data_IF_220171229656
#
_entry.id   IF_220171229656
#
_cell.length_a   1.000
_cell.length_b   1.000
_cell.length_c   1.000
_cell.angle_alpha   90.00
_cell.angle_beta   90.00
_cell.angle_gamma   90.00
#
_symmetry.space_group_name_H-M   'P 1'
#
loop_
_entity.id
_entity.type
_entity.pdbx_description
1 polymer ?
#
# COMPACT_ATOMS: atom_id res chain seq x y z
N UNK A 1 4.87 17.51 -5.56
CA UNK A 1 3.90 15.91 -5.83
C UNK A 1 4.21 14.86 -5.24
N UNK A 2 3.15 14.05 -4.89
CA UNK A 2 3.42 13.15 -3.96
C UNK A 2 3.47 12.06 -4.53
N UNK A 3 4.76 10.97 -4.58
CA UNK A 3 5.71 10.01 -5.23
C UNK A 3 4.48 9.04 -5.49
N UNK A 4 4.55 7.99 -6.60
CA UNK A 4 4.08 7.09 -6.71
C UNK A 4 4.42 5.61 -6.58
N UNK A 5 4.45 4.43 -6.13
CA UNK A 5 5.67 3.54 -5.86
C UNK A 5 4.29 2.27 -6.16
N UNK A 6 5.28 1.74 -6.92
CA UNK A 6 4.62 0.28 -7.51
C UNK A 6 4.99 -0.96 -7.50
N UNK A 7 4.73 -1.99 -6.43
CA UNK A 7 5.28 -3.12 -5.39
C UNK A 7 5.21 -3.77 -6.48
N UNK A 8 6.61 -4.95 -7.02
CA UNK A 8 5.91 -5.83 -8.18
C UNK A 8 7.63 -6.69 -8.00
N UNK A 9 6.97 -8.04 -8.09
CA UNK A 9 8.18 -8.79 -8.30
C UNK A 9 8.72 -8.90 -10.12
N UNK A 10 9.52 -8.88 -9.56
CA UNK A 10 10.74 -9.20 -11.18
C UNK A 10 10.56 -10.42 -11.61
N UNK A 11 9.89 -11.27 -11.47
CA UNK A 11 9.09 -12.52 -12.01
C UNK A 11 7.50 -12.21 -12.91
N UNK A 12 7.10 -11.14 -12.22
CA UNK A 12 5.52 -10.85 -12.10
C UNK A 12 5.46 -9.80 -13.53
N UNK A 13 5.91 -9.81 -14.92
CA UNK A 13 6.32 -9.02 -15.89
C UNK A 13 4.75 -8.67 -16.51
N UNK A 14 3.89 -9.71 -16.90
CA UNK A 14 2.37 -9.71 -17.09
C UNK A 14 1.50 -8.46 -16.34
N UNK A 15 1.50 -8.47 -14.76
CA UNK A 15 0.81 -7.73 -14.02
C UNK A 15 1.83 -6.38 -13.44
N UNK A 16 3.42 -5.95 -13.96
CA UNK A 16 3.99 -5.35 -14.48
C UNK A 16 3.39 -4.16 -15.37
N UNK A 17 3.38 -5.11 -16.59
CA UNK A 17 2.63 -4.26 -18.00
C UNK A 17 0.89 -3.97 -17.35
N UNK A 18 0.15 -4.29 -17.09
CA UNK A 18 -1.41 -4.71 -16.59
C UNK A 18 -1.13 -3.17 -15.96
N UNK A 19 -0.38 -2.86 -14.08
CA UNK A 19 -0.43 -1.72 -13.52
C UNK A 19 0.16 -0.36 -14.55
N UNK A 20 1.07 -0.64 -15.46
CA UNK A 20 1.50 0.22 -16.31
C UNK A 20 1.15 0.69 -17.21
N UNK A 21 -0.07 0.23 -17.40
CA UNK A 21 -0.82 0.40 -18.85
C UNK A 21 -2.10 1.50 -17.84
N UNK A 22 -2.46 0.80 -16.88
CA UNK A 22 -3.36 1.44 -16.01
C UNK A 22 -2.80 3.59 -15.80
N UNK A 23 -1.65 3.28 -15.39
CA UNK A 23 -1.23 4.68 -14.74
C UNK A 23 -0.25 5.42 -15.32
N UNK A 24 -0.31 5.12 -16.80
CA UNK A 24 0.03 5.62 -17.91
C UNK A 24 -1.13 6.20 -18.60
N UNK A 25 -2.28 5.71 -18.72
CA UNK A 25 -3.51 5.93 -19.38
C UNK A 25 -4.21 7.34 -18.30
N UNK A 26 -3.66 7.11 -16.92
CA UNK A 26 -3.79 8.72 -16.02
C UNK A 26 -2.65 9.84 -16.08
N UNK A 27 -1.44 9.62 -17.52
CA UNK A 27 -0.58 10.58 -16.96
C UNK A 27 0.26 10.57 -15.80
N UNK A 28 0.21 10.14 -14.95
CA UNK A 28 0.87 9.94 -13.41
C UNK A 28 2.13 9.24 -13.66
N UNK A 29 3.14 10.18 -13.16
CA UNK A 29 4.75 9.60 -12.54
C UNK A 29 4.35 8.66 -12.10
N UNK A 30 4.84 7.34 -12.07
CA UNK A 30 5.44 6.33 -10.36
C UNK A 30 6.43 5.60 -11.02
N UNK A 31 6.76 4.75 -9.71
CA UNK A 31 8.27 4.24 -9.81
C UNK A 31 8.06 2.94 -9.23
N UNK A 32 8.40 2.06 -9.77
CA UNK A 32 8.50 0.77 -9.35
C UNK A 32 9.60 0.40 -8.56
N UNK A 33 9.06 -0.12 -7.48
CA UNK A 33 9.53 -0.86 -6.20
C UNK A 33 10.13 -2.13 -6.69
N UNK A 34 11.29 -2.89 -6.74
CA UNK A 34 11.29 -4.40 -6.67
C UNK A 34 11.01 -5.04 -5.31
N UNK A 35 10.17 -5.45 -5.24
CA UNK A 35 9.75 -6.31 -4.38
C UNK A 35 10.51 -7.91 -3.40
N UNK A 36 10.34 -7.90 -2.54
CA UNK A 36 10.99 -8.53 -1.85
C UNK A 36 10.44 -9.98 -1.91
N UNK A 37 10.89 -10.90 -3.07
CA UNK A 37 10.66 -12.31 -2.83
C UNK A 37 11.31 -13.21 -1.46
N UNK A 38 10.25 -13.83 -1.03
CA UNK A 38 10.64 -14.23 0.31
C UNK A 38 11.07 -16.09 -0.10
N UNK A 39 10.76 -16.15 -1.44
CA UNK A 39 11.45 -17.64 -1.62
C UNK A 39 12.56 -17.98 -1.80
N UNK A 40 13.35 -16.74 -1.96
CA UNK A 40 14.84 -16.80 -2.94
C UNK A 40 15.34 -16.72 -1.65
N UNK A 41 16.78 -17.81 -2.06
CA UNK A 41 17.45 -18.46 -0.98
C UNK A 41 19.34 -17.32 -1.81
N UNK A 42 20.00 -16.74 -0.94
CA UNK A 42 19.54 -16.49 0.60
C UNK A 42 18.14 -15.86 0.93
N UNK A 43 17.86 -15.46 2.03
CA UNK A 43 16.79 -14.64 2.70
C UNK A 43 17.03 -13.23 2.67
N UNK A 44 16.15 -12.29 2.23
CA UNK A 44 16.22 -10.96 2.54
C UNK A 44 16.56 -10.89 4.14
N UNK A 45 17.63 -10.26 4.58
CA UNK A 45 17.84 -9.82 6.15
C UNK A 45 17.03 -9.41 6.83
N UNK A 46 15.30 -8.86 6.46
CA UNK A 46 14.31 -8.28 7.29
C UNK A 46 13.58 -9.51 7.17
N UNK A 47 13.93 -10.72 6.97
CA UNK A 47 13.05 -12.06 6.97
C UNK A 47 13.50 -12.78 8.36
N UNK A 48 14.43 -12.45 8.97
CA UNK A 48 15.10 -12.97 9.78
C UNK A 48 14.68 -12.35 11.03
N UNK A 49 13.89 -11.31 11.21
CA UNK A 49 13.33 -10.36 12.09
C UNK A 49 11.92 -11.15 12.25
N UNK A 50 11.22 -11.88 11.72
CA UNK A 50 10.08 -12.56 11.82
C UNK A 50 10.21 -13.53 12.97
N UNK A 51 9.06 -13.89 13.63
CA UNK A 51 9.26 -14.35 14.83
C UNK A 51 7.70 -15.03 15.16
N UNK A 52 8.01 -16.47 14.33
CA UNK A 52 6.94 -17.37 14.11
C UNK A 52 6.22 -17.84 15.46
N UNK A 53 6.86 -17.81 16.32
CA UNK A 53 6.60 -17.98 18.06
C UNK A 53 5.34 -16.75 18.44
N UNK A 54 5.47 -15.53 17.83
CA UNK A 54 4.57 -14.34 18.67
C UNK A 54 3.59 -14.56 17.34
N UNK A 55 3.81 -14.42 16.14
CA UNK A 55 2.70 -15.11 15.28
C UNK A 55 1.76 -15.85 15.50
N UNK A 56 1.68 -16.86 15.84
CA UNK A 56 1.59 -17.82 16.82
C UNK A 56 0.56 -17.64 17.67
N UNK A 57 1.19 -17.16 18.82
CA UNK A 57 0.53 -16.62 20.12
C UNK A 57 -0.49 -15.62 19.96
N UNK A 58 -0.18 -14.22 18.94
CA UNK A 58 -0.99 -13.14 18.65
C UNK A 58 -1.96 -13.71 17.35
N UNK A 59 -2.05 -14.55 16.54
CA UNK A 59 -2.62 -14.63 15.30
C UNK A 59 -3.25 -16.05 15.02
N UNK A 60 -2.79 -17.31 15.80
CA UNK A 60 -2.72 -18.61 15.49
C UNK A 60 -2.25 -18.87 13.79
N UNK A 61 -1.40 -18.20 13.43
CA UNK A 61 -0.95 -18.32 12.16
C UNK A 61 0.87 -18.05 11.62
N UNK A 62 0.89 -19.32 10.88
CA UNK A 62 2.88 -19.11 10.70
C UNK A 62 2.49 -18.18 9.05
N UNK A 63 3.31 -17.18 8.72
CA UNK A 63 3.69 -16.51 8.14
C UNK A 63 4.02 -17.28 6.47
N UNK A 64 3.44 -17.39 5.55
CA UNK A 64 4.08 -18.05 4.28
C UNK A 64 5.42 -16.92 3.83
N UNK A 65 6.29 -17.72 2.76
CA UNK A 65 7.01 -17.12 2.13
C UNK A 65 6.88 -16.07 1.96
N UNK A 66 5.92 -15.92 0.85
CA UNK A 66 5.37 -15.02 -0.13
C UNK A 66 4.77 -13.48 1.09
N UNK A 67 3.90 -14.28 1.97
CA UNK A 67 3.48 -13.11 3.34
C UNK A 67 5.08 -12.55 3.70
N UNK A 68 5.95 -13.09 3.83
CA UNK A 68 6.95 -12.23 4.59
C UNK A 68 7.22 -11.04 3.21
N UNK A 69 7.37 -11.73 2.44
CA UNK A 69 8.17 -10.93 1.38
C UNK A 69 7.16 -9.81 0.84
N UNK A 70 6.29 -10.14 1.00
CA UNK A 70 4.92 -8.80 0.68
C UNK A 70 5.46 -7.99 2.04
N UNK A 71 5.31 -8.55 3.52
CA UNK A 71 5.08 -7.48 4.24
C UNK A 71 6.90 -6.66 4.35
N UNK A 72 8.28 -7.54 4.00
CA UNK A 72 9.23 -6.55 3.85
C UNK A 72 9.40 -5.40 2.86
N UNK A 73 8.65 -5.57 1.75
CA UNK A 73 8.31 -4.91 0.48
C UNK A 73 7.67 -3.66 0.98
N UNK A 74 6.28 -4.00 1.68
CA UNK A 74 6.04 -2.84 2.46
C UNK A 74 6.58 -2.27 3.88
N UNK A 75 7.02 -2.91 4.46
CA UNK A 75 8.22 -1.78 5.49
C UNK A 75 9.60 -1.29 4.71
N UNK A 76 10.43 -1.66 3.73
CA UNK A 76 10.59 -0.81 2.90
C UNK A 76 10.48 0.29 2.59
N UNK A 77 9.10 0.45 2.22
CA UNK A 77 8.68 1.50 1.68
C UNK A 77 8.33 2.78 2.49
N UNK A 78 8.01 2.42 3.77
CA UNK A 78 7.93 2.99 4.89
C UNK A 78 8.86 3.87 5.33
N UNK A 79 10.24 2.74 5.38
CA UNK A 79 11.30 3.72 5.53
C UNK A 79 11.79 4.28 4.29
N UNK A 80 11.58 4.22 2.92
CA UNK A 80 11.57 5.07 2.10
C UNK A 80 10.91 6.32 2.36
N UNK A 81 9.60 6.37 2.76
CA UNK A 81 8.84 7.75 3.01
C UNK A 81 9.71 8.50 4.08
N UNK A 82 10.14 7.91 5.05
CA UNK A 82 10.36 8.63 6.12
C UNK A 82 11.95 9.34 5.49
N UNK A 83 12.81 8.36 4.78
CA UNK A 83 13.74 8.49 4.20
C UNK A 83 13.55 9.99 3.37
N UNK A 84 12.85 9.99 2.24
CA UNK A 84 12.37 11.31 1.42
C UNK A 84 11.74 12.33 1.98
N UNK A 85 11.52 11.95 3.48
CA UNK A 85 10.74 12.99 4.34
C UNK A 85 9.53 13.47 3.38
N UNK A 86 8.90 12.99 2.97
CA UNK A 86 7.44 13.22 2.07
C UNK A 86 6.62 12.20 1.72
N UNK A 87 5.06 12.60 1.51
CA UNK A 87 3.65 11.48 1.19
C UNK A 87 4.43 11.26 0.29
N UNK A 88 3.70 9.19 0.40
CA UNK A 88 4.24 8.77 -0.68
C UNK A 88 2.65 8.21 -1.18
N UNK A 89 2.64 7.78 -2.21
CA UNK A 89 1.48 6.46 -2.09
C UNK A 89 1.95 4.76 -2.98
N UNK A 90 1.70 4.03 -2.31
CA UNK A 90 1.83 2.39 -2.45
C UNK A 90 0.79 2.06 -2.96
N UNK A 91 1.05 1.26 -4.32
CA UNK A 91 0.46 0.50 -5.18
C UNK A 91 0.75 -1.13 -4.97
N UNK A 92 -0.17 -2.22 -4.91
CA UNK A 92 0.51 -3.20 -5.32
C UNK A 92 0.25 -4.06 -6.92
N UNK A 93 0.84 -4.36 -7.33
CA UNK A 93 1.11 -4.66 -8.74
C UNK A 93 -0.12 -5.50 -9.35
N UNK A 94 -0.83 -6.05 -8.62
CA UNK A 94 -2.27 -6.53 -8.87
C UNK A 94 -3.97 -5.33 -8.63
N UNK A 95 -3.29 -4.41 -8.39
CA UNK A 95 -4.72 -3.29 -7.98
C UNK A 95 -4.91 -3.35 -9.47
N UNK A 96 -6.39 -2.73 -9.23
CA UNK A 96 -7.50 -2.40 -10.70
C UNK A 96 -7.61 -1.05 -10.06
N UNK A 97 -7.18 0.18 -10.67
CA UNK A 97 -7.14 1.50 -10.07
C UNK A 97 -8.83 2.09 -11.35
N UNK A 98 -9.82 2.42 -9.79
CA UNK A 98 -10.73 3.39 -10.43
C UNK A 98 -10.39 5.09 -11.07
N UNK A 99 -10.16 4.97 -12.10
CA UNK A 99 -9.07 6.07 -13.10
C UNK A 99 -10.06 7.50 -12.39
N UNK A 100 -11.24 7.99 -12.45
CA UNK A 100 -11.95 8.91 -11.61
C UNK A 100 -11.50 9.57 -9.81
N UNK A 101 -12.00 8.07 -9.16
CA UNK A 101 -11.53 8.13 -7.91
C UNK A 101 -10.64 8.36 -7.49
N UNK A 102 -9.35 7.96 -8.53
CA UNK A 102 -7.78 7.92 -7.79
C UNK A 102 -7.74 9.48 -8.39
N UNK A 103 -7.67 9.76 -9.11
CA UNK A 103 -7.69 11.45 -9.87
C UNK A 103 -7.87 12.41 -8.58
N UNK A 104 -9.81 11.99 -8.69
CA UNK A 104 -9.97 12.84 -7.52
C UNK A 104 -9.07 12.86 -6.36
N UNK A 105 -8.80 11.98 -5.74
CA UNK A 105 -8.01 11.48 -4.57
C UNK A 105 -6.38 12.38 -4.71
N UNK A 106 -5.91 12.50 -6.17
CA UNK A 106 -4.35 12.65 -6.33
C UNK A 106 -4.66 14.28 -6.47
N UNK A 107 -5.94 14.71 -6.55
CA UNK A 107 -6.34 16.46 -6.21
C UNK A 107 -6.78 17.03 -5.10
N UNK A 108 -6.73 16.24 -4.30
CA UNK A 108 -7.43 17.02 -2.74
C UNK A 108 -6.31 16.12 -1.81
N UNK A 109 -4.80 15.36 -1.94
CA UNK A 109 -4.30 15.39 -1.40
C UNK A 109 -3.84 15.55 -0.46
N UNK A 110 -3.50 17.03 -1.27
CA UNK A 110 -2.46 18.23 -0.37
C UNK A 110 -3.74 19.15 0.90
N UNK A 111 -5.24 18.45 0.53
CA UNK A 111 -5.80 19.78 1.70
C UNK A 111 -5.69 18.55 2.73
N UNK A 112 -5.97 17.13 2.58
CA UNK A 112 -5.77 15.87 3.75
C UNK A 112 -4.88 16.91 4.96
N UNK A 113 -5.48 16.38 6.45
CA UNK A 113 -5.34 17.21 7.34
C UNK A 113 -3.62 16.23 7.88
N UNK A 114 -2.53 17.23 8.51
CA UNK A 114 -1.00 16.24 8.57
C UNK A 114 -1.60 15.22 9.46
N UNK A 115 -2.41 15.53 10.67
CA UNK A 115 -3.09 14.36 11.61
C UNK A 115 -3.26 12.97 10.63
N UNK A 116 -3.74 12.77 9.64
CA UNK A 116 -4.21 11.77 9.20
C UNK A 116 -2.74 11.48 8.45
N UNK A 117 -1.77 9.68 8.99
CA UNK A 117 -0.91 9.81 8.22
C UNK A 117 -0.99 8.77 7.65
N UNK A 118 -2.15 8.18 7.29
CA UNK A 118 -2.20 6.57 6.41
C UNK A 118 -3.77 6.39 5.72
N UNK A 119 -4.21 6.63 4.45
CA UNK A 119 -5.38 6.24 3.54
C UNK A 119 -5.21 5.40 2.94
N UNK A 120 -6.08 4.28 3.07
CA UNK A 120 -6.08 3.48 2.39
C UNK A 120 -7.14 3.85 1.09
N UNK A 121 -6.40 3.29 0.29
CA UNK A 121 -7.25 3.89 -1.38
C UNK A 121 -8.47 2.82 -2.25
N UNK A 122 -8.47 1.55 -0.76
CA UNK A 122 -9.75 0.29 -1.94
C UNK A 122 -10.28 0.41 -0.85
N UNK A 123 -11.36 -0.20 -0.94
CA UNK A 123 -13.00 -0.97 -0.18
C UNK A 123 -12.77 -1.76 0.69
N UNK A 124 -12.87 -1.71 1.72
CA UNK A 124 -12.80 -2.58 3.36
C UNK A 124 -13.15 -3.73 2.06
N UNK A 125 -12.88 -4.96 2.68
CA UNK A 125 -13.00 -6.54 2.36
C UNK A 125 -13.62 -7.31 3.20
N UNK A 126 -14.06 -6.35 4.35
CA UNK A 126 -15.15 -6.90 6.11
C UNK A 126 -16.64 -6.62 5.36
N UNK A 127 -17.19 -7.27 5.34
CA UNK A 127 -19.04 -7.17 4.76
C UNK A 127 -19.54 -6.59 6.13
N UNK A 128 -19.11 -6.46 7.29
CA UNK A 128 -19.79 -5.53 8.18
C UNK A 128 -18.89 -4.36 8.99
N UNK A 129 -18.91 -3.66 8.82
CA UNK A 129 -17.89 -2.48 9.57
C UNK A 129 -18.72 -1.23 9.71
N UNK A 130 -18.29 -0.25 10.62
CA UNK A 130 -18.69 0.63 10.92
C UNK A 130 -18.24 1.62 10.63
N UNK A 131 -17.95 2.86 9.78
CA UNK A 131 -17.05 4.36 9.61
C UNK A 131 -17.47 5.76 9.92
N UNK A 132 -16.86 6.56 10.09
CA UNK A 132 -17.55 8.19 10.10
C UNK A 132 -16.65 8.74 9.65
N UNK A 133 -16.66 9.54 8.99
CA UNK A 133 -16.19 10.59 8.40
C UNK A 133 -15.46 11.63 9.09
N UNK A 134 -14.29 11.48 8.57
CA UNK A 134 -13.16 12.32 9.66
C UNK A 134 -12.55 13.84 8.68
N UNK A 135 -12.65 13.67 7.67
CA UNK A 135 -12.47 14.56 6.61
C UNK A 135 -13.39 14.97 5.40
N UNK A 136 -13.46 15.60 4.87
CA UNK A 136 -14.32 16.05 3.62
C UNK A 136 -13.52 17.18 2.64
N UNK A 137 -13.06 16.68 1.74
CA UNK A 137 -12.24 17.29 0.45
C UNK A 137 -13.38 18.12 -0.65
N UNK A 138 -13.36 18.33 -1.54
CA UNK A 138 -14.14 18.92 -2.85
C UNK A 138 -14.90 17.50 -3.11
N UNK A 139 -13.91 16.38 -3.49
CA UNK A 139 -14.38 15.43 -4.26
C UNK A 139 -13.44 14.00 -3.71
N UNK A 140 -13.22 14.11 -2.47
CA UNK A 140 -12.57 13.15 -1.95
C UNK A 140 -13.03 13.11 0.06
N UNK A 141 -13.93 12.29 0.27
CA UNK A 141 -14.45 11.80 1.53
C UNK A 141 -13.48 10.91 2.44
N UNK A 142 -12.57 11.21 3.75
CA UNK A 142 -12.16 10.12 4.40
C UNK A 142 -12.46 9.98 5.84
N UNK A 143 -12.94 8.27 5.68
CA UNK A 143 -13.43 7.87 6.94
C UNK A 143 -12.56 6.98 8.18
N UNK A 144 -12.66 6.91 9.02
CA UNK A 144 -12.19 6.00 9.80
C UNK A 144 -13.23 5.20 10.44
N UNK A 145 -12.40 3.72 10.05
CA UNK A 145 -12.86 2.61 10.49
C UNK A 145 -12.84 2.50 12.07
N UNK A 146 -13.88 1.74 12.58
CA UNK A 146 -14.13 1.61 14.03
C UNK A 146 -13.61 -0.17 13.76
N UNK A 147 -13.00 -0.73 13.09
CA UNK A 147 -12.53 -2.23 12.89
C UNK A 147 -11.37 -1.92 11.98
N UNK A 148 -10.38 -2.36 11.75
CA UNK A 148 -9.16 -2.66 11.17
C UNK A 148 -9.39 -3.02 9.66
N UNK A 149 -8.80 -2.33 8.93
CA UNK A 149 -9.06 -2.30 7.13
C UNK A 149 -8.35 -3.25 6.93
N UNK A 150 -8.95 -4.43 6.12
CA UNK A 150 -7.77 -5.40 5.22
C UNK A 150 -7.01 -5.57 4.28
N UNK A 151 -6.08 -5.84 4.22
CA UNK A 151 -5.50 -5.36 2.76
C UNK A 151 -4.51 -4.14 2.55
N UNK A 152 -3.15 -4.28 2.34
CA UNK A 152 -2.34 -3.25 2.19
C UNK A 152 -2.26 -3.04 0.20
N UNK A 153 -3.54 -3.23 -0.74
CA UNK A 153 -3.52 -3.30 -2.21
C UNK A 153 -2.75 -1.87 -2.60
N UNK A 154 -3.58 -0.63 -2.08
CA UNK A 154 -2.72 0.60 -2.48
C UNK A 154 -3.66 1.53 -1.19
N UNK A 155 -2.44 2.34 -1.09
CA UNK A 155 -2.85 3.70 0.23
C UNK A 155 -1.75 4.73 0.08
N UNK A 156 -1.84 5.82 0.56
CA UNK A 156 -1.77 7.22 0.90
C UNK A 156 -0.84 6.73 2.58
N UNK A 157 0.36 7.37 2.51
CA UNK A 157 1.42 7.47 3.58
C UNK A 157 2.50 8.70 4.08
N UNK A 158 1.79 9.54 5.23
CA UNK A 158 3.38 10.10 5.04
C UNK A 158 4.01 9.61 6.17
N UNK A 159 5.32 10.56 6.13
CA UNK A 159 6.30 9.90 6.95
C UNK A 159 6.59 9.86 8.35
#
# INVERSE_FOLDING_TARGET
MTKVFVINLESSSERKENISRQLDELSLPFEFFSAIDGRISPPHPLLKRYNDNLSQTYRAKTLSAGQLGCYASHYLLWLKCVELNQPIIVIEDDALIFKETFLNFIQDVSDIPKAVECVRLFKNKRRKYDSYEVFGAKSTSIHKFTKGHMSATAYFLRP
#
